data_IF_014596065226
#
_entry.id   IF_014596065226
#
_cell.length_a   1.000
_cell.length_b   1.000
_cell.length_c   1.000
_cell.angle_alpha   90.00
_cell.angle_beta   90.00
_cell.angle_gamma   90.00
#
_symmetry.space_group_name_H-M   'P 1'
#
loop_
_entity.id
_entity.type
_entity.pdbx_description
1 polymer ?
#
# COMPACT_ATOMS: atom_id res chain seq x y z
N UNK A 1 -23.44 -15.13 -2.88
CA UNK A 1 -23.12 -13.95 -3.10
C UNK A 1 -22.22 -13.54 -1.83
N UNK A 2 -21.06 -14.16 -1.77
CA UNK A 2 -20.13 -14.17 -0.58
C UNK A 2 -19.31 -13.19 -0.45
N UNK A 3 -19.26 -12.03 0.17
CA UNK A 3 -18.86 -10.72 0.54
C UNK A 3 -17.35 -11.12 1.10
N UNK A 4 -16.14 -11.46 0.12
CA UNK A 4 -14.91 -11.30 0.94
C UNK A 4 -14.71 -10.20 1.93
N UNK A 5 -15.30 -10.45 3.38
CA UNK A 5 -15.58 -9.53 4.26
C UNK A 5 -14.23 -9.35 4.75
N UNK A 6 -13.70 -8.22 5.32
CA UNK A 6 -11.94 -7.76 6.00
C UNK A 6 -11.42 -9.02 7.09
N UNK A 7 -10.95 -9.39 6.83
CA UNK A 7 -10.04 -10.96 7.63
C UNK A 7 -9.73 -10.35 8.21
N UNK A 8 -10.11 -9.67 9.83
CA UNK A 8 -9.23 -9.50 10.64
C UNK A 8 -8.57 -10.82 11.40
N UNK A 9 -7.79 -11.76 11.19
CA UNK A 9 -6.66 -12.61 11.18
C UNK A 9 -6.11 -11.64 12.62
N UNK A 10 -6.00 -11.87 13.83
CA UNK A 10 -4.72 -11.87 14.74
C UNK A 10 -3.91 -12.99 14.55
N UNK A 11 -2.77 -12.78 13.28
CA UNK A 11 -2.27 -13.80 13.28
C UNK A 11 -1.51 -14.06 14.57
N UNK A 12 -0.31 -14.58 15.57
CA UNK A 12 0.22 -14.67 16.77
C UNK A 12 1.83 -14.18 16.33
N UNK A 13 2.20 -13.64 16.96
CA UNK A 13 3.57 -12.84 16.29
C UNK A 13 4.66 -13.69 16.20
N UNK A 14 4.59 -15.35 16.65
CA UNK A 14 5.41 -15.89 16.13
C UNK A 14 5.12 -16.66 14.43
N UNK A 15 4.14 -16.47 14.28
CA UNK A 15 3.33 -17.09 12.89
C UNK A 15 3.93 -15.79 11.91
N UNK A 16 3.78 -14.38 12.66
CA UNK A 16 4.37 -13.12 12.07
C UNK A 16 5.64 -12.84 11.31
N UNK A 17 6.26 -13.45 12.30
CA UNK A 17 7.74 -13.63 12.17
C UNK A 17 8.15 -14.57 10.96
N UNK A 18 7.80 -15.58 10.88
CA UNK A 18 7.95 -16.52 9.81
C UNK A 18 7.72 -16.22 8.77
N UNK A 19 6.21 -15.83 8.72
CA UNK A 19 5.62 -15.28 7.42
C UNK A 19 6.61 -13.95 6.67
N UNK A 20 7.41 -13.25 7.30
CA UNK A 20 7.93 -12.19 7.03
C UNK A 20 9.12 -13.02 6.66
N UNK A 21 10.06 -14.32 6.69
CA UNK A 21 11.64 -14.81 6.37
C UNK A 21 10.59 -15.50 4.91
N UNK A 22 9.14 -15.43 4.74
CA UNK A 22 8.54 -16.17 3.33
C UNK A 22 7.97 -15.81 2.62
N UNK A 23 8.33 -14.18 2.93
CA UNK A 23 7.74 -12.34 2.27
C UNK A 23 8.19 -12.84 0.88
N UNK A 24 7.55 -11.75 -0.28
CA UNK A 24 8.10 -11.45 -1.04
C UNK A 24 9.55 -10.49 -0.52
N UNK A 25 10.63 -10.39 -1.39
CA UNK A 25 11.21 -9.41 -0.84
C UNK A 25 11.50 -8.28 -0.51
N UNK A 26 10.61 -7.62 -1.72
CA UNK A 26 10.09 -5.95 -0.99
C UNK A 26 8.63 -6.09 0.31
N UNK A 27 8.32 -6.78 0.63
CA UNK A 27 7.45 -6.96 1.45
C UNK A 27 8.44 -7.12 2.95
N UNK A 28 9.66 -7.72 3.04
CA UNK A 28 10.18 -8.62 4.01
C UNK A 28 9.85 -7.31 5.73
N UNK A 29 10.62 -5.76 4.87
CA UNK A 29 11.04 -5.34 6.29
C UNK A 29 9.39 -4.39 7.05
N UNK A 30 8.79 -4.81 5.79
CA UNK A 30 7.12 -4.26 6.64
C UNK A 30 6.68 -5.56 7.64
N UNK A 31 6.78 -6.84 7.05
CA UNK A 31 6.19 -7.89 8.14
C UNK A 31 7.34 -8.15 9.21
N UNK A 32 8.35 -7.96 8.73
CA UNK A 32 9.36 -7.98 10.42
C UNK A 32 9.00 -6.35 11.23
N UNK A 33 8.71 -5.41 10.54
CA UNK A 33 8.26 -4.57 11.44
C UNK A 33 6.60 -4.62 12.19
N UNK A 34 6.03 -5.52 11.23
CA UNK A 34 4.56 -5.80 11.91
C UNK A 34 4.98 -6.81 12.91
N UNK A 35 5.71 -7.80 12.63
CA UNK A 35 5.90 -8.94 13.80
C UNK A 35 6.73 -8.23 14.96
N UNK A 36 7.44 -7.13 15.27
CA UNK A 36 7.66 -6.77 16.01
C UNK A 36 6.77 -5.40 16.54
N UNK A 37 5.68 -5.09 16.19
CA UNK A 37 4.61 -4.65 16.67
C UNK A 37 5.46 -3.14 16.44
N UNK A 38 5.90 -2.99 15.95
CA UNK A 38 6.29 -1.20 15.59
C UNK A 38 4.83 -0.73 14.74
N UNK A 39 4.34 -1.41 13.50
CA UNK A 39 3.64 -1.15 12.76
C UNK A 39 2.22 -2.18 12.82
N UNK A 40 0.92 -1.74 12.15
CA UNK A 40 -0.09 -2.65 12.01
C UNK A 40 0.23 -2.58 10.36
N UNK A 41 -0.39 -3.34 9.62
CA UNK A 41 -0.25 -3.85 8.51
C UNK A 41 -1.74 -4.11 7.88
N UNK A 42 -2.22 -3.54 6.43
CA UNK A 42 -3.46 -3.21 6.25
C UNK A 42 -3.18 -3.96 4.95
N UNK A 43 -4.25 -4.41 4.21
CA UNK A 43 -4.49 -4.88 2.60
C UNK A 43 -5.94 -4.73 2.57
N UNK A 44 -6.11 -4.08 1.16
CA UNK A 44 -7.32 -3.52 0.90
C UNK A 44 -7.39 -4.11 -1.08
N UNK A 45 -8.24 -4.92 -1.55
CA UNK A 45 -8.23 -5.30 -3.18
C UNK A 45 -9.33 -4.49 -3.87
N UNK A 46 -9.37 -4.76 -4.77
CA UNK A 46 -10.36 -4.15 -5.74
C UNK A 46 -12.06 -4.87 -5.11
N UNK A 47 -13.18 -3.78 -5.22
CA UNK A 47 -14.15 -4.20 -4.91
C UNK A 47 -14.37 -4.57 -3.06
N UNK A 48 -13.56 -4.36 -2.57
CA UNK A 48 -13.42 -4.99 -0.87
C UNK A 48 -14.38 -4.06 0.05
N UNK A 49 -15.26 -3.24 -0.24
CA UNK A 49 -16.47 -2.80 -0.13
C UNK A 49 -15.50 -1.73 1.16
N UNK A 50 -16.08 -1.04 2.09
CA UNK A 50 -15.92 -0.17 3.25
C UNK A 50 -15.29 -0.57 4.30
N UNK A 51 -13.91 0.34 4.18
CA UNK A 51 -13.08 -0.54 5.45
C UNK A 51 -12.50 0.59 6.54
N UNK A 52 -12.61 0.52 7.61
CA UNK A 52 -11.80 1.19 8.50
C UNK A 52 -10.68 0.43 9.35
N UNK A 53 -9.66 1.04 9.81
CA UNK A 53 -8.69 0.37 10.70
C UNK A 53 -8.57 0.60 11.93
N UNK A 54 -8.98 0.65 13.17
CA UNK A 54 -8.59 1.15 14.29
C UNK A 54 -6.79 0.14 15.37
N UNK A 55 -5.95 1.35 15.52
CA UNK A 55 -4.64 1.08 15.44
C UNK A 55 -4.42 2.32 16.41
N UNK A 56 -3.65 1.99 17.48
CA UNK A 56 -2.87 2.98 18.38
C UNK A 56 -1.71 2.70 17.52
N UNK A 57 -0.88 2.27 16.82
CA UNK A 57 0.22 2.38 16.08
C UNK A 57 -0.16 2.86 14.43
N UNK A 58 1.23 3.54 13.92
CA UNK A 58 0.43 3.70 12.53
C UNK A 58 0.37 2.47 11.37
N UNK A 59 -0.16 2.49 10.51
CA UNK A 59 -0.43 1.30 9.82
C UNK A 59 0.28 1.55 7.90
N UNK A 60 0.92 0.57 8.08
CA UNK A 60 1.16 0.99 6.18
C UNK A 60 -0.24 -0.31 5.46
N UNK A 61 -0.83 0.80 5.23
CA UNK A 61 -1.85 0.18 3.93
C UNK A 61 -1.17 -0.38 2.66
N UNK A 62 -1.58 -1.79 2.98
CA UNK A 62 -1.40 -1.97 0.78
C UNK A 62 -2.36 -1.80 0.36
N UNK A 63 -3.06 -1.31 -0.96
CA UNK A 63 -3.94 -1.48 -1.96
C UNK A 63 -3.09 -1.59 -3.60
N UNK A 64 -4.15 -3.33 -3.59
CA UNK A 64 -3.54 -4.31 -4.69
C UNK A 64 -5.06 -3.91 -6.03
N UNK A 65 -4.49 -2.73 -6.79
CA UNK A 65 -4.82 -2.30 -7.85
C UNK A 65 -4.08 -3.45 -9.41
N UNK A 66 -3.46 -4.37 -9.24
CA UNK A 66 -2.50 -4.49 -10.32
C UNK A 66 -2.60 -6.50 -10.38
N UNK A 67 -3.77 -6.87 -10.00
CA UNK A 67 -4.46 -7.73 -9.97
C UNK A 67 -4.09 -8.49 -12.04
N UNK A 68 -5.02 -9.54 -11.96
CA UNK A 68 -5.62 -9.79 -13.16
C UNK A 68 -5.82 -8.38 -14.33
N UNK A 69 -6.37 -7.71 -13.79
CA UNK A 69 -6.73 -6.65 -14.50
C UNK A 69 -7.01 -5.27 -13.13
N UNK A 70 -6.28 -4.30 -14.02
CA UNK A 70 -6.21 -3.16 -12.83
C UNK A 70 -7.63 -1.83 -13.68
N UNK A 71 -7.97 -1.12 -12.31
CA UNK A 71 -9.86 -0.94 -12.84
C UNK A 71 -9.10 0.48 -11.98
N UNK A 72 -8.09 1.14 -11.54
CA UNK A 72 -8.10 1.88 -10.74
C UNK A 72 -8.86 2.72 -9.38
N UNK A 73 -8.50 3.88 -8.74
CA UNK A 73 -9.25 4.45 -7.76
C UNK A 73 -10.97 3.98 -7.55
N UNK A 74 -11.31 3.72 -8.90
CA UNK A 74 -13.05 3.51 -9.02
C UNK A 74 -13.20 2.13 -8.52
N UNK A 75 -12.15 0.79 -8.15
CA UNK A 75 -12.64 0.05 -7.83
C UNK A 75 -12.62 -0.03 -6.32
N UNK A 76 -12.29 0.92 -5.71
CA UNK A 76 -12.29 0.89 -4.33
C UNK A 76 -13.27 1.90 -3.32
N UNK A 77 -13.64 1.35 -2.19
CA UNK A 77 -14.82 2.38 -1.24
C UNK A 77 -13.73 3.89 -1.23
N UNK A 78 -14.12 5.09 -2.06
CA UNK A 78 -13.54 6.13 -2.25
C UNK A 78 -13.17 7.01 -0.92
N UNK A 79 -14.88 6.89 0.11
CA UNK A 79 -14.88 7.46 1.05
C UNK A 79 -13.55 7.04 2.22
N UNK A 80 -13.34 5.52 1.79
CA UNK A 80 -12.34 4.94 3.11
C UNK A 80 -11.25 4.94 2.80
N UNK A 81 -10.87 5.31 1.34
CA UNK A 81 -9.43 5.93 1.11
C UNK A 81 -9.04 6.90 1.11
N UNK A 82 -9.82 8.03 0.57
CA UNK A 82 -9.98 9.16 1.51
C UNK A 82 -9.91 9.40 2.55
N UNK A 83 -10.61 8.69 3.92
CA UNK A 83 -10.30 8.81 5.16
C UNK A 83 -8.92 8.18 5.69
N UNK A 84 -8.15 7.47 4.81
CA UNK A 84 -7.05 6.77 5.00
C UNK A 84 -5.66 7.78 4.88
N UNK A 85 -5.81 8.45 3.47
CA UNK A 85 -5.17 9.40 3.17
C UNK A 85 -5.17 10.56 3.57
N UNK A 86 -5.84 11.28 4.13
CA UNK A 86 -5.97 12.27 5.10
C UNK A 86 -5.55 11.72 6.20
N UNK A 87 -4.61 10.85 6.96
CA UNK A 87 -4.53 10.86 7.96
C UNK A 87 -3.29 10.47 7.70
N UNK A 88 -2.15 10.30 6.63
CA UNK A 88 -1.40 9.52 5.95
C UNK A 88 0.07 10.49 5.99
N UNK A 89 1.04 9.99 6.65
CA UNK A 89 1.97 10.62 6.53
C UNK A 89 3.15 10.70 5.23
N UNK A 90 2.55 9.47 4.55
CA UNK A 90 3.33 9.11 2.67
C UNK A 90 2.41 8.14 2.14
N UNK A 91 2.56 8.45 0.87
CA UNK A 91 2.03 8.05 -0.37
C UNK A 91 3.21 7.14 -1.13
N UNK A 92 3.20 5.93 -1.37
CA UNK A 92 3.45 5.32 -2.54
C UNK A 92 3.25 4.95 -3.89
N UNK A 93 3.31 4.51 -4.31
CA UNK A 93 2.28 4.46 -6.20
C UNK A 93 3.53 3.62 -6.72
N UNK A 94 3.23 2.42 -6.96
CA UNK A 94 4.16 1.17 -7.82
C UNK A 94 3.25 0.71 -8.49
N UNK A 95 3.85 1.36 -9.80
CA UNK A 95 3.04 0.75 -11.07
C UNK A 95 3.86 -0.23 -12.22
N UNK A 96 5.27 -0.85 -11.60
CA UNK A 96 5.45 -2.19 -12.47
C UNK A 96 5.79 -2.91 -11.22
N UNK A 97 7.17 -3.99 -11.55
CA UNK A 97 7.92 -4.41 -11.05
C UNK A 97 7.88 -4.20 -9.70
N UNK A 98 7.81 -5.18 -8.63
CA UNK A 98 7.49 -4.53 -7.08
C UNK A 98 9.38 -4.37 -7.02
N UNK A 99 9.85 -3.25 -6.31
CA UNK A 99 10.93 -3.33 -6.30
C UNK A 99 11.17 -3.00 -4.26
N UNK A 100 11.94 -3.66 -3.77
CA UNK A 100 12.19 -3.12 -2.38
C UNK A 100 12.14 -1.57 -1.77
N UNK A 101 12.76 -0.84 -2.47
CA UNK A 101 12.61 0.71 -2.44
C UNK A 101 11.39 1.41 -2.26
N UNK A 102 10.63 1.12 -3.14
CA UNK A 102 9.22 1.95 -2.62
C UNK A 102 8.30 0.99 -1.54
N UNK A 103 8.69 0.29 -1.17
CA UNK A 103 8.10 -0.31 0.53
C UNK A 103 8.70 0.32 1.09
N UNK A 104 10.41 0.02 1.43
CA UNK A 104 10.79 0.81 1.99
C UNK A 104 10.64 2.49 2.35
N UNK A 105 10.06 3.02 1.66
CA UNK A 105 9.77 4.19 1.34
C UNK A 105 8.88 4.41 2.59
N UNK A 106 7.67 3.79 1.84
CA UNK A 106 6.47 3.78 2.89
C UNK A 106 6.89 3.57 4.04
N UNK A 107 7.26 2.47 4.63
CA UNK A 107 8.07 2.22 5.65
C UNK A 107 8.36 2.91 6.66
N UNK A 108 9.54 3.84 6.00
CA UNK A 108 10.01 4.93 6.78
C UNK A 108 9.08 6.66 7.12
N UNK A 109 8.37 6.31 6.13
CA UNK A 109 7.48 7.20 6.22
C UNK A 109 6.00 7.14 7.85
N UNK A 110 6.09 5.87 7.49
CA UNK A 110 4.81 5.33 8.72
C UNK A 110 5.60 5.87 9.86
N UNK A 111 7.50 5.13 9.99
CA UNK A 111 7.80 5.35 11.57
C UNK A 111 8.22 6.91 11.87
N UNK A 112 8.48 7.28 11.18
CA UNK A 112 9.21 8.56 10.83
C UNK A 112 8.37 9.72 11.17
N UNK A 113 7.23 9.63 10.89
CA UNK A 113 5.75 11.20 10.51
C UNK A 113 5.26 10.21 11.99
N UNK A 114 5.18 8.95 12.75
CA UNK A 114 4.16 8.40 13.66
C UNK A 114 2.38 8.37 13.01
N UNK A 115 2.78 8.27 11.65
CA UNK A 115 1.30 8.37 11.34
C UNK A 115 1.76 7.53 9.87
N UNK A 116 -0.42 6.93 9.37
CA UNK A 116 0.27 6.02 8.19
C UNK A 116 0.29 5.91 7.06
N UNK A 117 0.80 5.00 6.64
CA UNK A 117 1.40 5.53 5.32
C UNK A 117 0.55 4.23 4.15
N UNK A 118 1.26 4.49 2.90
CA UNK A 118 0.06 3.86 1.71
C UNK A 118 0.85 3.57 1.25
N UNK A 119 0.72 2.63 0.36
CA UNK A 119 1.03 1.52 -0.91
C UNK A 119 0.12 1.54 -1.50
N UNK A 120 0.36 1.41 -2.65
CA UNK A 120 -0.54 1.38 -4.26
C UNK A 120 -0.20 0.53 -5.30
N UNK A 121 0.02 -0.36 -5.13
CA UNK A 121 -0.24 -1.35 -6.19
C UNK A 121 -1.00 -1.19 -7.60
N UNK A 122 -0.82 -0.58 -8.74
CA UNK A 122 -1.11 -0.39 -9.61
C UNK A 122 -0.60 -0.35 -10.85
N UNK A 123 -1.26 -0.47 -12.06
CA UNK A 123 -0.94 -0.14 -13.57
C UNK A 123 -0.67 1.24 -13.74
N UNK A 124 0.72 1.40 -14.73
CA UNK A 124 1.07 2.48 -15.44
C UNK A 124 -0.40 3.43 -15.88
N UNK A 125 -1.34 2.35 -16.81
CA UNK A 125 -2.28 3.36 -17.22
C UNK A 125 -3.33 3.82 -16.17
N UNK A 126 -3.06 3.34 -15.15
CA UNK A 126 -4.28 3.96 -13.58
C UNK A 126 -3.59 4.92 -12.81
N UNK A 127 -1.84 5.13 -12.98
CA UNK A 127 -1.19 5.67 -12.37
C UNK A 127 -1.43 7.40 -11.98
N UNK A 128 -1.90 8.10 -13.45
CA UNK A 128 -2.73 9.14 -12.99
C UNK A 128 -3.63 9.56 -12.09
N UNK A 129 -4.21 8.49 -12.34
CA UNK A 129 -5.95 8.62 -11.14
C UNK A 129 -5.63 7.91 -10.01
N UNK A 130 -4.26 7.34 -9.68
CA UNK A 130 -4.03 7.26 -7.94
C UNK A 130 -3.63 8.39 -7.32
N UNK A 131 -2.57 8.99 -8.78
CA UNK A 131 -2.04 10.54 -8.12
C UNK A 131 -2.85 11.55 -7.34
N UNK A 132 -3.95 11.65 -8.94
CA UNK A 132 -4.76 12.47 -9.01
C UNK A 132 -5.94 12.42 -7.34
N UNK A 133 -5.70 11.30 -7.13
CA UNK A 133 -6.88 11.04 -5.59
C UNK A 133 -5.97 11.29 -4.59
N UNK A 134 -4.68 10.82 -4.47
CA UNK A 134 -4.28 11.27 -3.23
C UNK A 134 -3.94 12.94 -3.08
N UNK A 135 -3.59 13.51 -4.24
CA UNK A 135 -3.39 15.04 -4.23
C UNK A 135 -4.93 15.74 -3.57
N UNK A 136 -6.10 15.39 -4.26
CA UNK A 136 -7.17 15.59 -3.95
C UNK A 136 -7.61 15.45 -2.03
N UNK A 137 -7.19 14.23 -2.02
CA UNK A 137 -7.07 13.77 -0.53
C UNK A 137 -6.05 14.57 0.45
N UNK A 138 -4.93 14.49 0.47
CA UNK A 138 -4.03 15.22 1.15
C UNK A 138 -3.27 16.27 0.23
N UNK A 139 -3.34 17.42 -0.58
CA UNK A 139 -2.22 18.29 -1.40
C UNK A 139 -0.71 17.92 -1.27
N UNK A 140 -0.25 18.25 0.25
CA UNK A 140 0.78 18.48 0.58
C UNK A 140 1.16 16.99 0.98
N UNK A 141 0.92 15.97 0.66
CA UNK A 141 1.02 14.12 1.39
C UNK A 141 2.53 13.96 0.43
N UNK A 142 3.75 13.74 0.82
CA UNK A 142 4.84 12.85 0.50
C UNK A 142 4.52 12.25 -0.88
N UNK A 143 5.03 12.02 -1.96
CA UNK A 143 3.95 10.88 -2.76
C UNK A 143 5.25 10.38 -3.45
N UNK A 144 5.60 9.14 -3.41
CA UNK A 144 6.68 8.84 -4.46
C UNK A 144 6.37 7.86 -5.70
N UNK A 145 6.39 7.74 -6.88
CA UNK A 145 5.71 7.42 -7.98
C UNK A 145 6.86 6.39 -7.97
N UNK A 146 6.81 4.81 -8.19
CA UNK A 146 7.88 3.76 -8.92
C UNK A 146 6.85 3.44 -10.26
N UNK A 147 7.70 3.76 -11.28
CA UNK A 147 7.25 3.59 -12.71
C UNK A 147 8.05 2.57 -13.43
N UNK A 148 7.50 1.46 -13.95
CA UNK A 148 8.58 0.66 -14.51
C UNK A 148 9.98 1.76 -15.64
N UNK A 149 11.23 1.74 -15.95
CA UNK A 149 11.55 2.16 -16.47
C UNK A 149 11.48 1.56 -18.06
N UNK A 150 10.93 2.87 -18.61
CA UNK A 150 10.93 2.45 -20.30
C UNK A 150 12.38 1.17 -20.78
N UNK A 151 12.39 0.38 -21.67
CA UNK A 151 13.80 -0.52 -21.59
C UNK A 151 14.04 0.35 -22.63
N UNK A 152 15.50 1.06 -22.63
CA UNK A 152 16.24 2.07 -23.55
C UNK A 152 16.33 1.06 -24.67
N UNK A 153 15.34 0.96 -25.90
CA UNK A 153 15.87 0.74 -26.76
C UNK A 153 16.86 1.33 -27.51
N UNK A 154 18.35 0.95 -27.90
CA UNK A 154 19.28 1.49 -28.19
C UNK A 154 19.19 0.88 -29.91
N UNK A 155 18.35 1.83 -30.75
CA UNK A 155 18.64 1.90 -32.24
C UNK A 155 20.02 2.29 -32.35
N UNK A 156 20.65 0.83 -33.14
CA UNK A 156 21.94 1.38 -33.76
C UNK A 156 21.57 1.84 -34.94
#
# INVERSE_FOLDING_TARGET
>A
MSGLGITHHVVPPGCLARSAEQAAPHLRAIWAATAAGVIGLGHVVQHAGAFRFASNKPIVLIVGDDFDLSFGPAAFHRKSLRRFLRDAGAAVIVSGAPDSMPYGAALAGAILTGKNAIIIESREAHEPAWIALVKEAQPRLPLLVSTPGATSGVRH
#
